data_IF_522471823611
#
_entry.id   IF_522471823611
#
_cell.length_a   1.000
_cell.length_b   1.000
_cell.length_c   1.000
_cell.angle_alpha   90.00
_cell.angle_beta   90.00
_cell.angle_gamma   90.00
#
_symmetry.space_group_name_H-M   'P 1'
#
loop_
_entity.id
_entity.type
_entity.pdbx_description
1 polymer ?
#
# COMPACT_ATOMS: atom_id res chain seq x y z
N UNK A 1 -10.42 22.47 -9.67
CA UNK A 1 -9.20 22.74 -10.14
C UNK A 1 -8.22 21.40 -9.82
N UNK A 2 -7.78 21.16 -10.79
CA UNK A 2 -6.33 19.86 -10.51
C UNK A 2 -5.25 20.93 -10.58
N UNK A 3 -4.21 21.01 -9.74
CA UNK A 3 -3.37 21.47 -9.74
C UNK A 3 -1.92 20.19 -10.27
N UNK A 4 -1.08 20.78 -11.21
CA UNK A 4 0.11 20.14 -11.41
C UNK A 4 0.63 20.43 -10.57
N UNK A 5 1.64 19.76 -10.15
CA UNK A 5 3.36 19.92 -9.43
C UNK A 5 4.29 18.52 -9.84
N UNK A 6 5.73 19.31 -10.23
CA UNK A 6 6.72 18.24 -10.52
C UNK A 6 6.62 17.66 -9.20
N UNK A 7 6.61 15.92 -9.18
CA UNK A 7 6.70 15.06 -8.47
C UNK A 7 8.40 15.01 -7.90
N UNK A 8 8.41 15.13 -6.37
CA UNK A 8 9.78 14.75 -5.33
C UNK A 8 10.08 13.72 -6.11
N UNK A 9 11.68 13.41 -6.07
CA UNK A 9 12.30 11.93 -6.24
C UNK A 9 11.74 10.97 -5.41
N UNK A 10 11.63 9.59 -5.20
CA UNK A 10 11.25 9.01 -3.95
C UNK A 10 12.49 8.80 -3.24
N UNK A 11 11.59 9.10 -1.60
CA UNK A 11 12.37 9.41 -0.44
C UNK A 11 12.38 7.94 0.21
N UNK A 12 13.32 7.74 0.67
CA UNK A 12 13.98 6.56 1.05
C UNK A 12 14.77 6.73 2.40
N UNK A 13 14.48 6.95 3.80
CA UNK A 13 14.80 6.75 4.96
C UNK A 13 14.83 5.70 5.76
N UNK A 14 16.12 5.56 6.42
CA UNK A 14 16.13 3.86 7.31
C UNK A 14 17.39 4.38 8.27
N UNK A 15 16.80 3.76 9.74
CA UNK A 15 17.56 4.22 10.41
C UNK A 15 17.64 3.08 11.35
N UNK A 16 18.57 2.38 11.48
CA UNK A 16 18.95 0.97 12.54
C UNK A 16 19.66 0.97 13.80
N UNK A 17 19.52 0.05 14.72
CA UNK A 17 20.28 0.56 15.93
C UNK A 17 20.18 -0.84 16.39
N UNK A 18 21.59 -1.36 16.72
CA UNK A 18 21.38 -3.35 17.41
C UNK A 18 22.50 -3.04 18.29
N UNK A 19 22.08 -3.15 19.49
CA UNK A 19 22.94 -2.80 20.64
C UNK A 19 22.49 -4.00 21.84
N UNK A 20 23.79 -4.76 22.20
CA UNK A 20 24.25 -5.62 23.15
C UNK A 20 24.43 -5.21 24.43
N UNK A 21 23.82 -5.76 25.59
CA UNK A 21 24.63 -5.38 26.49
C UNK A 21 24.46 -5.79 27.99
N UNK A 22 25.39 -6.18 28.72
CA UNK A 22 25.39 -7.64 29.90
C UNK A 22 25.32 -6.50 31.04
N UNK A 23 24.14 -6.96 32.34
CA UNK A 23 23.55 -6.72 33.71
C UNK A 23 23.54 -7.49 34.47
N UNK A 24 25.20 -7.99 34.75
CA UNK A 24 25.14 -8.65 36.16
C UNK A 24 25.03 -10.27 35.09
N UNK A 25 24.55 -11.30 35.37
CA UNK A 25 23.96 -12.80 34.78
C UNK A 25 23.25 -12.86 33.81
N UNK A 26 22.65 -11.15 32.94
CA UNK A 26 21.81 -11.19 31.79
C UNK A 26 22.48 -10.18 31.12
N UNK A 27 22.48 -11.16 29.87
CA UNK A 27 22.53 -10.11 28.59
C UNK A 27 21.04 -9.71 28.14
N UNK A 28 21.56 -8.90 27.19
CA UNK A 28 20.21 -7.99 26.81
C UNK A 28 20.42 -7.48 25.37
N UNK A 29 19.74 -7.91 24.54
CA UNK A 29 19.94 -7.65 23.18
C UNK A 29 18.63 -6.58 22.35
N UNK A 30 18.92 -5.63 22.45
CA UNK A 30 17.82 -4.56 20.92
C UNK A 30 18.47 -4.95 19.95
N UNK A 31 17.22 -4.87 19.22
CA UNK A 31 17.76 -4.41 17.49
C UNK A 31 15.98 -3.48 17.34
N UNK A 32 16.73 -2.60 16.65
CA UNK A 32 15.51 -1.65 16.43
C UNK A 32 15.55 -1.02 15.18
N UNK A 33 14.80 -0.57 14.04
CA UNK A 33 14.79 -0.73 12.98
C UNK A 33 13.17 0.44 12.60
N UNK A 34 13.73 1.42 12.12
CA UNK A 34 12.59 2.78 11.65
C UNK A 34 12.41 2.94 9.87
N UNK A 35 11.88 2.07 9.27
CA UNK A 35 12.12 2.88 7.46
C UNK A 35 10.84 3.67 7.12
N UNK A 36 10.95 4.91 6.54
CA UNK A 36 10.51 5.76 6.10
C UNK A 36 10.38 5.44 4.88
N UNK A 37 9.54 5.32 3.51
CA UNK A 37 9.74 5.99 2.07
C UNK A 37 8.63 6.44 1.85
N UNK A 38 8.27 7.64 0.77
CA UNK A 38 7.28 8.01 -0.32
C UNK A 38 7.68 8.60 -1.24
N UNK A 39 6.85 7.88 -2.14
CA UNK A 39 7.21 7.82 -4.00
C UNK A 39 5.81 8.18 -4.28
N UNK A 40 6.27 8.64 -5.42
CA UNK A 40 5.69 9.09 -6.62
C UNK A 40 5.22 8.48 -8.02
N UNK A 41 3.96 7.50 -8.30
CA UNK A 41 3.77 6.60 -9.60
C UNK A 41 2.78 8.04 -10.39
N UNK A 42 3.18 7.12 -11.79
CA UNK A 42 2.37 7.94 -12.45
C UNK A 42 2.57 7.16 -13.81
N UNK A 43 0.93 6.69 -14.65
CA UNK A 43 0.41 5.90 -15.30
C UNK A 43 0.02 6.13 -16.49
N UNK A 44 -0.14 5.93 -17.65
CA UNK A 44 -1.28 6.13 -19.03
C UNK A 44 -1.31 4.88 -19.32
N UNK A 45 -2.86 4.50 -19.32
CA UNK A 45 -3.28 3.39 -19.97
C UNK A 45 -4.51 4.00 -20.88
N UNK A 46 -4.37 3.02 -22.11
CA UNK A 46 -5.42 2.97 -22.92
C UNK A 46 -6.41 1.57 -22.72
N UNK A 47 -7.36 2.06 -22.90
CA UNK A 47 -8.17 1.07 -21.88
C UNK A 47 -9.54 1.09 -23.58
N UNK A 48 -9.32 0.03 -24.08
CA UNK A 48 -10.41 -0.07 -25.48
C UNK A 48 -10.76 -1.28 -25.41
N UNK A 49 -12.46 -1.99 -25.68
CA UNK A 49 -13.14 -2.74 -25.74
C UNK A 49 -13.58 -2.64 -27.44
N UNK A 50 -13.25 -3.77 -28.53
CA UNK A 50 -13.62 -3.79 -29.94
C UNK A 50 -15.52 -4.80 -29.49
N UNK A 51 -15.81 -3.93 -30.67
CA UNK A 51 -17.06 -4.67 -30.73
C UNK A 51 -17.17 -5.73 -32.17
N UNK A 52 -16.41 -5.36 -33.34
CA UNK A 52 -16.54 -6.32 -34.08
C UNK A 52 -15.26 -5.92 -34.95
N UNK A 53 -14.61 -6.68 -36.06
CA UNK A 53 -13.52 -6.47 -37.21
C UNK A 53 -14.08 -6.73 -38.50
N UNK A 54 -14.14 -5.84 -39.43
CA UNK A 54 -14.79 -5.64 -40.38
C UNK A 54 -13.21 -5.82 -41.65
N UNK A 55 -13.04 -7.30 -42.02
CA UNK A 55 -12.15 -7.99 -42.55
C UNK A 55 -11.66 -7.12 -43.94
N UNK A 56 -13.10 -6.61 -44.80
CA UNK A 56 -12.87 -6.19 -46.26
C UNK A 56 -12.28 -4.78 -45.81
N UNK A 57 -12.40 -4.10 -45.27
CA UNK A 57 -11.98 -2.98 -44.39
C UNK A 57 -10.58 -2.53 -43.76
N UNK A 58 -10.07 -3.55 -42.92
CA UNK A 58 -9.09 -4.06 -42.01
C UNK A 58 -9.36 -3.06 -40.99
N UNK A 59 -10.42 -2.71 -40.72
CA UNK A 59 -10.92 -2.10 -39.42
C UNK A 59 -11.43 -2.54 -38.37
N UNK A 60 -11.24 -2.49 -36.84
CA UNK A 60 -12.26 -2.41 -35.94
C UNK A 60 -13.14 -1.55 -35.38
N UNK A 61 -14.32 -1.73 -35.29
CA UNK A 61 -15.15 -0.78 -34.24
C UNK A 61 -14.80 -1.14 -32.88
N UNK A 62 -15.13 -0.10 -32.12
CA UNK A 62 -15.18 0.21 -31.47
C UNK A 62 -16.34 0.20 -30.25
N UNK A 63 -16.47 -0.41 -29.36
CA UNK A 63 -17.34 -0.49 -28.05
C UNK A 63 -17.03 0.56 -27.37
N UNK A 64 -15.80 0.84 -26.96
CA UNK A 64 -14.86 2.25 -26.12
C UNK A 64 -13.87 2.44 -26.29
N UNK A 65 -13.40 3.64 -25.73
CA UNK A 65 -12.04 3.93 -26.35
C UNK A 65 -11.95 5.26 -25.31
N UNK A 66 -10.84 4.38 -24.07
CA UNK A 66 -10.58 5.81 -23.46
C UNK A 66 -8.99 5.86 -23.04
N UNK A 67 -8.92 6.41 -22.22
CA UNK A 67 -7.46 6.74 -22.28
C UNK A 67 -7.57 7.37 -20.28
N UNK A 68 -6.97 6.53 -19.68
CA UNK A 68 -7.02 6.77 -18.27
C UNK A 68 -5.28 7.56 -17.36
N UNK A 69 -5.35 8.22 -17.21
CA UNK A 69 -4.34 8.97 -16.45
C UNK A 69 -4.17 8.62 -15.02
N UNK A 70 -3.12 7.84 -14.31
CA UNK A 70 -2.84 7.92 -12.73
C UNK A 70 -2.21 8.88 -12.20
N UNK A 71 -2.36 9.33 -11.42
CA UNK A 71 -1.53 9.71 -10.27
C UNK A 71 -1.36 9.10 -9.34
N UNK A 72 -0.34 8.96 -8.79
CA UNK A 72 -0.36 7.47 -7.22
C UNK A 72 0.62 8.49 -6.18
N UNK A 73 0.45 8.76 -4.78
CA UNK A 73 1.34 8.76 -3.97
C UNK A 73 1.33 7.53 -2.87
N UNK A 74 2.50 7.07 -2.43
CA UNK A 74 2.63 5.78 -1.65
C UNK A 74 3.22 6.61 -0.28
N UNK A 75 2.83 6.75 0.88
CA UNK A 75 3.90 6.90 2.04
C UNK A 75 3.43 5.31 2.90
N UNK A 76 5.16 4.90 2.85
CA UNK A 76 4.90 3.80 3.98
C UNK A 76 5.81 3.77 5.31
N UNK A 77 5.32 3.88 6.47
CA UNK A 77 6.10 3.81 7.41
C UNK A 77 6.03 2.05 8.19
N UNK A 78 7.50 1.74 8.54
CA UNK A 78 7.69 0.64 9.18
C UNK A 78 8.34 0.70 10.25
N UNK A 79 8.13 -0.26 11.47
CA UNK A 79 8.92 0.26 12.98
C UNK A 79 9.10 -1.38 12.89
N UNK A 80 10.25 -1.86 13.42
CA UNK A 80 10.54 -3.40 14.18
C UNK A 80 11.44 -2.92 15.54
N UNK A 81 10.84 -3.33 16.85
CA UNK A 81 11.77 -3.29 17.80
C UNK A 81 11.66 -4.44 18.79
N UNK A 82 13.16 -4.90 18.70
CA UNK A 82 12.96 -6.46 19.58
C UNK A 82 13.73 -6.21 20.74
N UNK A 83 13.65 -7.50 21.49
CA UNK A 83 14.48 -7.23 22.71
C UNK A 83 14.33 -8.76 22.91
N UNK A 84 15.79 -9.23 23.20
CA UNK A 84 15.93 -10.52 23.77
C UNK A 84 16.84 -10.25 25.45
N UNK A 85 16.62 -11.41 26.14
CA UNK A 85 17.17 -11.12 27.62
C UNK A 85 17.35 -12.96 27.70
N UNK A 86 18.76 -12.76 27.92
CA UNK A 86 18.71 -14.67 28.62
C UNK A 86 19.83 -14.12 29.48
N UNK A 87 19.27 -15.04 30.84
CA UNK A 87 19.37 -15.36 32.02
C UNK A 87 19.85 -16.90 31.86
N UNK A 88 20.95 -16.89 33.34
CA UNK A 88 21.33 -18.50 32.95
C UNK A 88 20.68 -19.43 31.70
N UNK A 89 19.92 -20.36 31.67
CA UNK A 89 19.19 -21.27 30.84
C UNK A 89 17.91 -20.92 30.40
N UNK A 90 17.86 -19.58 30.85
CA UNK A 90 16.18 -19.39 30.54
C UNK A 90 16.56 -17.78 29.46
N UNK A 91 15.44 -18.01 28.16
CA UNK A 91 16.01 -16.75 27.24
C UNK A 91 14.45 -16.37 27.03
N UNK A 92 14.12 -15.33 26.54
CA UNK A 92 12.87 -14.30 26.20
C UNK A 92 13.51 -13.65 25.39
N UNK A 93 12.16 -13.56 24.50
CA UNK A 93 12.46 -12.74 22.95
C UNK A 93 11.06 -12.41 23.05
N UNK A 94 10.94 -10.45 23.30
CA UNK A 94 10.01 -9.75 22.72
C UNK A 94 10.09 -9.07 20.99
N UNK A 95 9.28 -9.67 20.51
CA UNK A 95 9.66 -8.84 18.58
C UNK A 95 7.94 -7.97 18.36
N UNK A 96 8.34 -7.48 17.87
CA UNK A 96 7.22 -5.96 17.54
C UNK A 96 7.38 -5.61 16.41
N UNK A 97 6.62 -5.50 15.18
CA UNK A 97 6.77 -5.01 13.70
C UNK A 97 5.35 -4.26 13.76
N UNK A 98 5.53 -3.10 13.60
CA UNK A 98 4.59 -1.94 13.04
C UNK A 98 4.85 -1.84 11.38
N UNK A 99 3.93 -1.82 10.88
CA UNK A 99 3.46 -0.95 9.33
C UNK A 99 2.26 -0.53 9.14
N UNK A 100 2.74 0.90 8.45
CA UNK A 100 0.99 1.83 7.98
C UNK A 100 1.86 1.89 6.70
N UNK A 101 1.30 1.88 5.66
CA UNK A 101 1.08 2.36 3.98
C UNK A 101 -0.47 3.61 4.20
N UNK A 102 -0.02 4.43 3.60
CA UNK A 102 -1.38 5.62 2.79
C UNK A 102 -0.95 5.69 1.69
N UNK A 103 -2.03 5.41 0.82
CA UNK A 103 -1.70 5.65 -0.58
C UNK A 103 -3.04 6.59 -1.35
N UNK A 104 -2.43 7.60 -1.73
CA UNK A 104 -3.74 8.21 -2.35
C UNK A 104 -3.59 8.41 -3.75
N UNK A 105 -4.50 8.27 -4.44
CA UNK A 105 -4.70 8.14 -5.88
C UNK A 105 -5.59 9.40 -6.68
N UNK A 106 -5.22 9.65 -8.05
CA UNK A 106 -6.06 10.24 -8.12
C UNK A 106 -5.90 9.87 -10.10
N UNK A 107 -7.49 9.49 -10.32
CA UNK A 107 -7.20 8.86 -11.58
C UNK A 107 -8.45 9.52 -12.44
N UNK A 108 -7.88 9.85 -13.57
CA UNK A 108 -8.50 10.54 -14.66
C UNK A 108 -8.99 9.70 -16.26
N UNK A 109 -10.41 9.54 -16.44
CA UNK A 109 -10.63 9.11 -17.67
C UNK A 109 -11.25 10.02 -18.74
N UNK A 110 -10.54 9.47 -19.92
CA UNK A 110 -11.32 10.08 -20.96
C UNK A 110 -11.35 10.02 -22.12
N UNK A 111 -12.74 9.75 -22.56
CA UNK A 111 -12.70 9.13 -23.87
C UNK A 111 -13.97 9.12 -24.53
N UNK A 112 -14.58 7.82 -25.26
CA UNK A 112 -15.82 7.43 -26.09
C UNK A 112 -16.30 6.39 -25.83
N UNK A 113 -17.75 6.14 -25.52
CA UNK A 113 -18.38 5.08 -25.47
C UNK A 113 -19.78 5.21 -26.76
N UNK A 114 -18.62 4.10 -27.78
CA UNK A 114 -19.33 3.91 -28.99
C UNK A 114 -21.14 3.48 -29.10
N UNK A 115 -21.35 2.91 -27.62
CA UNK A 115 -22.30 2.21 -28.02
C UNK A 115 -23.42 3.14 -26.71
N UNK A 116 -23.02 3.80 -26.57
CA UNK A 116 -24.14 4.71 -25.71
C UNK A 116 -24.03 6.40 -25.85
N UNK A 117 -22.92 6.75 -26.91
CA UNK A 117 -23.05 7.38 -28.07
C UNK A 117 -22.68 8.99 -26.89
N UNK A 118 -21.71 8.27 -25.98
CA UNK A 118 -21.14 9.56 -24.85
C UNK A 118 -20.03 9.99 -25.06
N UNK A 119 -19.31 10.94 -24.97
CA UNK A 119 -18.00 11.56 -24.13
C UNK A 119 -18.17 11.25 -22.59
N UNK A 120 -17.46 10.49 -22.01
CA UNK A 120 -17.02 10.37 -20.90
C UNK A 120 -15.33 11.43 -20.31
N UNK A 121 -15.95 12.15 -19.17
CA UNK A 121 -14.59 12.31 -18.47
C UNK A 121 -15.04 11.74 -17.17
N UNK A 122 -14.16 11.31 -16.25
CA UNK A 122 -14.42 10.76 -14.94
C UNK A 122 -13.10 10.89 -14.19
N UNK A 123 -13.19 11.37 -13.22
CA UNK A 123 -12.57 11.83 -11.75
C UNK A 123 -12.33 11.74 -10.58
N UNK A 124 -11.43 10.54 -10.21
CA UNK A 124 -11.44 9.45 -8.89
C UNK A 124 -10.48 9.67 -7.94
N UNK A 125 -10.43 10.34 -6.70
CA UNK A 125 -9.68 10.71 -5.74
C UNK A 125 -9.88 9.46 -4.82
N UNK A 126 -9.19 9.01 -4.67
CA UNK A 126 -9.09 7.35 -3.23
C UNK A 126 -8.45 8.02 -2.57
N UNK A 127 -7.95 7.96 -1.63
CA UNK A 127 -7.53 7.97 -0.15
C UNK A 127 -6.99 6.16 0.40
N UNK A 128 -6.63 5.46 0.65
CA UNK A 128 -6.49 3.96 1.24
C UNK A 128 -5.00 4.31 2.10
N UNK A 129 -5.70 3.83 3.68
CA UNK A 129 -4.30 3.52 4.90
C UNK A 129 -4.71 1.96 5.19
N UNK A 130 -3.58 1.66 5.36
CA UNK A 130 -3.82 -0.20 5.86
C UNK A 130 -2.09 0.06 7.03
N UNK A 131 -2.71 -0.15 8.24
CA UNK A 131 -1.74 -0.67 9.04
C UNK A 131 -2.14 -1.83 9.56
N UNK A 132 -0.67 -2.31 9.84
CA UNK A 132 -0.62 -3.66 10.57
C UNK A 132 0.75 -3.40 11.88
N UNK A 133 0.41 -4.46 12.76
CA UNK A 133 1.08 -5.13 14.18
C UNK A 133 1.08 -5.99 14.27
N UNK A 134 2.17 -6.59 14.45
CA UNK A 134 2.32 -7.80 15.06
C UNK A 134 3.28 -7.80 16.21
N UNK A 135 2.42 -8.55 17.54
CA UNK A 135 3.61 -8.75 18.49
C UNK A 135 3.39 -10.03 18.85
N UNK A 136 4.64 -10.38 19.16
CA UNK A 136 5.18 -11.80 19.81
C UNK A 136 6.27 -11.78 20.97
N UNK A 137 5.75 -12.25 22.37
CA UNK A 137 6.56 -12.61 23.41
C UNK A 137 6.58 -14.43 23.30
N UNK A 138 7.91 -14.66 23.33
CA UNK A 138 8.54 -16.57 23.22
C UNK A 138 9.06 -16.21 24.05
N UNK A 139 9.73 -17.35 25.00
CA UNK A 139 10.93 -18.06 26.10
C UNK A 139 11.21 -19.01 25.67
N UNK A 140 12.35 -19.38 26.22
CA UNK A 140 12.95 -20.73 25.75
C UNK A 140 13.69 -20.88 26.97
N UNK A 141 12.86 -22.32 27.93
CA UNK A 141 14.01 -22.57 29.15
C UNK A 141 14.56 -24.14 29.18
N UNK A 142 15.73 -24.22 29.49
CA UNK A 142 16.50 -25.27 29.61
C UNK A 142 15.77 -25.80 30.79
N UNK A 143 15.62 -27.07 31.62
CA UNK A 143 15.26 -27.43 32.76
C UNK A 143 15.99 -28.86 32.56
N UNK A 144 17.02 -29.12 34.06
CA UNK A 144 17.70 -29.83 34.36
C UNK A 144 18.62 -30.28 33.34
N UNK A 145 20.14 -29.98 33.19
CA UNK A 145 20.79 -30.39 32.62
C UNK A 145 20.40 -31.23 31.23
N UNK A 146 20.26 -30.40 30.33
CA UNK A 146 19.86 -30.52 28.83
C UNK A 146 19.01 -31.25 27.87
N UNK A 147 18.38 -32.14 29.44
CA UNK A 147 17.81 -33.33 28.66
C UNK A 147 15.93 -32.88 28.74
N UNK A 148 15.35 -31.49 28.98
CA UNK A 148 14.28 -31.10 29.42
C UNK A 148 14.20 -29.69 28.59
N UNK A 149 13.18 -29.09 27.61
CA UNK A 149 13.31 -28.09 26.91
C UNK A 149 11.79 -27.67 27.18
N UNK A 150 11.34 -26.53 27.85
CA UNK A 150 10.22 -25.48 27.39
C UNK A 150 10.55 -24.37 26.71
N UNK A 151 9.42 -24.74 25.64
CA UNK A 151 9.43 -23.51 24.92
C UNK A 151 7.90 -23.20 24.97
N UNK A 152 7.82 -21.74 24.65
CA UNK A 152 6.31 -21.26 24.67
C UNK A 152 6.58 -19.72 24.26
N UNK A 153 4.95 -19.82 22.77
CA UNK A 153 4.96 -18.08 22.22
C UNK A 153 3.58 -18.15 22.32
N UNK A 154 3.70 -16.65 22.61
CA UNK A 154 2.14 -15.86 22.61
C UNK A 154 2.53 -14.86 21.46
N UNK A 155 0.96 -14.58 20.68
CA UNK A 155 1.13 -13.85 19.44
C UNK A 155 0.08 -12.84 19.68
N UNK A 156 0.23 -11.30 19.33
CA UNK A 156 -1.41 -10.63 18.77
C UNK A 156 -0.49 -10.08 17.59
N UNK A 157 -1.81 -10.45 16.69
CA UNK A 157 -1.83 -9.69 15.19
C UNK A 157 -3.30 -8.71 15.14
N UNK A 158 -2.54 -7.08 14.37
CA UNK A 158 -3.74 -6.58 14.10
C UNK A 158 -3.27 -5.65 13.08
N UNK A 159 -4.63 -6.24 11.64
CA UNK A 159 -4.66 -5.51 10.20
C UNK A 159 -5.80 -4.51 10.64
N UNK A 160 -5.79 -3.39 9.80
CA UNK A 160 -6.85 -2.41 9.64
C UNK A 160 -6.84 -1.76 7.87
N UNK A 161 -7.92 -1.56 7.43
CA UNK A 161 -7.82 -1.07 6.08
C UNK A 161 -9.00 -0.24 6.19
N UNK A 162 -8.55 1.50 5.89
CA UNK A 162 -9.32 2.14 5.72
C UNK A 162 -9.17 2.76 4.54
N UNK A 163 -10.44 3.31 3.93
CA UNK A 163 -11.08 4.24 2.55
C UNK A 163 -11.68 5.47 3.61
N UNK A 164 -10.93 6.62 4.31
CA UNK A 164 -12.28 7.78 4.86
C UNK A 164 -12.65 8.00 3.55
N UNK A 165 -11.69 8.50 2.29
CA UNK A 165 -12.22 9.88 1.92
C UNK A 165 -12.20 9.29 0.15
N UNK A 166 -13.31 8.87 -0.84
CA UNK A 166 -13.26 8.55 -1.95
C UNK A 166 -14.02 9.74 -2.63
N UNK A 167 -14.32 10.20 -3.35
CA UNK A 167 -14.71 11.16 -4.69
C UNK A 167 -14.61 11.22 -6.03
N UNK A 168 -15.52 10.97 -6.52
CA UNK A 168 -15.70 10.79 -8.00
C UNK A 168 -17.00 11.66 -8.61
N UNK A 169 -16.08 12.55 -9.78
CA UNK A 169 -17.07 13.26 -10.55
C UNK A 169 -17.15 12.58 -11.55
N UNK A 170 -18.14 12.55 -12.50
CA UNK A 170 -18.43 11.74 -13.50
C UNK A 170 -18.99 12.96 -14.69
N UNK A 171 -18.95 13.42 -15.62
CA UNK A 171 -19.16 14.14 -16.88
C UNK A 171 -19.71 13.67 -18.06
N UNK A 172 -20.63 13.68 -18.38
CA UNK A 172 -21.17 12.78 -19.64
C UNK A 172 -21.39 14.22 -20.41
N UNK A 173 -21.23 13.39 -21.67
CA UNK A 173 -21.81 14.42 -22.79
C UNK A 173 -21.84 13.92 -23.61
N UNK A 174 -22.89 14.22 -24.55
CA UNK A 174 -23.89 13.46 -25.75
C UNK A 174 -22.78 13.87 -26.91
N UNK A 175 -22.53 13.39 -27.72
CA UNK A 175 -21.58 13.22 -28.87
C UNK A 175 -22.61 14.18 -29.94
N UNK A 176 -24.08 13.85 -30.38
CA UNK A 176 -25.12 14.50 -30.96
C UNK A 176 -25.16 15.40 -30.89
N UNK A 177 -25.62 16.32 -29.19
CA UNK A 177 -26.41 17.20 -28.47
C UNK A 177 -25.56 18.61 -28.19
N UNK A 178 -24.04 17.84 -27.69
CA UNK A 178 -23.48 18.92 -26.84
C UNK A 178 -24.04 18.98 -25.47
N UNK A 179 -24.82 18.36 -25.07
CA UNK A 179 -25.26 18.40 -23.74
C UNK A 179 -24.87 17.79 -22.29
N UNK A 180 -23.81 18.60 -21.82
CA UNK A 180 -23.02 18.07 -20.48
C UNK A 180 -23.79 18.07 -19.36
N UNK A 181 -23.74 16.64 -19.03
CA UNK A 181 -24.39 16.24 -17.22
C UNK A 181 -23.55 15.91 -16.41
N UNK A 182 -23.26 16.75 -15.31
CA UNK A 182 -22.11 16.24 -14.18
C UNK A 182 -23.11 15.01 -13.46
N UNK A 183 -22.66 14.26 -12.96
CA UNK A 183 -22.92 13.48 -12.00
C UNK A 183 -21.66 12.52 -10.93
#
# INVERSE_FOLDING_TARGET
NVCHFTAMPEQKLTFMMNRTFDIGDMKIGNITSVNYSTGYDYYEMKNNNYLSYDMAKDQSSYRYRYNDVQYKNTTKLGALFNWSLMKGTSKYEFRNFFNQRGTSSLSQREGTDFYSDQNIRKWESLYTGRTTYSGQLSGEHKLREDMNKLDWTLGYAFAAYKEPDRKVVKSLESTTDGDSRYY
#
